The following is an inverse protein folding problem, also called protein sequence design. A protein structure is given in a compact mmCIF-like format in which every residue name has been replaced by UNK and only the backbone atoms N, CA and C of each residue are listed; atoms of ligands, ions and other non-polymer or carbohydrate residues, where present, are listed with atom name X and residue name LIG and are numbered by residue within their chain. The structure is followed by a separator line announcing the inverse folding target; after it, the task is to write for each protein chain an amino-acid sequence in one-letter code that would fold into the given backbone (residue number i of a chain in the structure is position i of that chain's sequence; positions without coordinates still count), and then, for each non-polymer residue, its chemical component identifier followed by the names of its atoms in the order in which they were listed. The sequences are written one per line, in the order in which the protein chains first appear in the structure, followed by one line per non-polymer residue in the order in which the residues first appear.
data_IF_453728630595
#
_entry.id   IF_453728630595
#
_cell.length_a   1.000
_cell.length_b   1.000
_cell.length_c   1.000
_cell.angle_alpha   90.00
_cell.angle_beta   90.00
_cell.angle_gamma   90.00
#
_symmetry.space_group_name_H-M   'P 1'
#
loop_
_entity.id
_entity.type
_entity.pdbx_description
1 polymer ?
#
# COMPACT_ATOMS: atom_id res chain seq x y z
N UNK A 1 -8.77 -4.63 -8.61
CA UNK A 1 -8.39 -4.36 -7.42
C UNK A 1 -7.85 -3.00 -7.00
N UNK A 2 -7.91 -2.17 -5.87
CA UNK A 2 -7.27 -0.97 -5.62
C UNK A 2 -5.74 -1.45 -5.27
N UNK A 3 -5.01 -0.36 -5.29
CA UNK A 3 -4.04 -0.26 -4.37
C UNK A 3 -3.73 0.85 -3.72
N UNK A 4 -3.65 1.58 -2.52
CA UNK A 4 -3.85 2.91 -1.92
C UNK A 4 -2.49 2.39 -1.09
N UNK A 5 -1.82 4.20 -0.80
CA UNK A 5 -0.79 4.31 0.19
C UNK A 5 -1.89 5.14 0.76
N UNK A 6 -1.86 5.05 2.40
CA UNK A 6 -2.36 5.62 3.43
C UNK A 6 -1.27 5.54 4.71
N UNK A 7 -1.30 6.98 5.15
CA UNK A 7 -0.61 7.04 6.92
C UNK A 7 -1.53 7.44 7.63
N UNK A 8 -1.37 6.53 8.45
CA UNK A 8 -1.78 6.05 9.78
C UNK A 8 -1.86 7.06 10.73
N UNK A 9 -3.16 8.06 11.05
CA UNK A 9 -3.19 8.79 11.96
C UNK A 9 -3.02 8.64 13.60
N UNK A 10 -2.21 9.55 14.07
CA UNK A 10 -1.61 8.69 15.68
C UNK A 10 -0.68 7.90 15.49
N UNK A 11 -0.30 7.32 14.72
CA UNK A 11 0.90 6.75 14.18
C UNK A 11 2.28 7.05 14.99
N UNK A 12 2.71 8.45 14.41
CA UNK A 12 3.65 9.52 14.79
C UNK A 12 3.87 9.53 16.22
N UNK A 13 5.62 8.84 16.60
CA UNK A 13 5.86 9.39 18.09
C UNK A 13 6.91 10.37 17.84
N UNK A 14 6.97 10.84 19.46
CA UNK A 14 8.55 11.53 19.53
C UNK A 14 9.87 10.80 18.60
N UNK A 15 9.79 9.45 18.72
CA UNK A 15 10.97 8.87 18.11
C UNK A 15 11.06 8.19 16.96
N UNK A 16 9.52 8.05 16.30
CA UNK A 16 9.33 7.19 14.92
C UNK A 16 8.40 8.45 13.99
N UNK A 17 8.75 8.09 12.38
CA UNK A 17 7.84 9.02 11.71
C UNK A 17 6.31 8.34 11.82
N UNK A 18 5.62 9.19 11.19
CA UNK A 18 3.83 8.16 10.81
C UNK A 18 4.15 7.07 9.96
N UNK A 19 3.84 5.55 10.30
CA UNK A 19 3.55 4.72 9.81
C UNK A 19 2.90 4.83 8.62
N UNK A 20 3.28 4.54 7.27
CA UNK A 20 2.78 4.40 6.14
C UNK A 20 2.55 3.30 5.75
N UNK A 21 1.72 2.88 5.10
CA UNK A 21 0.96 1.60 4.89
C UNK A 21 0.45 1.42 2.96
N UNK A 22 0.95 0.27 2.27
CA UNK A 22 0.48 0.10 1.13
C UNK A 22 -0.62 -0.67 1.35
N UNK A 23 -1.65 -1.02 0.79
CA UNK A 23 -2.65 -1.75 0.96
C UNK A 23 -2.92 -2.44 -0.56
N UNK A 24 -3.28 -3.82 -0.69
CA UNK A 24 -4.09 -3.81 -2.02
C UNK A 24 -5.30 -4.41 -1.47
N UNK A 25 -6.70 -4.13 -1.95
CA UNK A 25 -7.95 -4.06 -1.71
C UNK A 25 -8.59 -4.81 -3.04
N UNK A 26 -9.53 -5.83 -2.68
CA UNK A 26 -10.42 -6.46 -3.89
C UNK A 26 -11.68 -5.77 -3.11
N UNK A 27 -11.82 -4.93 -4.08
CA UNK A 27 -13.51 -4.29 -4.12
C UNK A 27 -14.79 -5.15 -4.41
N UNK A 28 -14.59 -5.99 -5.17
CA UNK A 28 -15.38 -7.25 -5.37
C UNK A 28 -16.10 -7.63 -3.98
N UNK A 29 -14.73 -8.05 -3.16
CA UNK A 29 -14.75 -9.43 -2.08
C UNK A 29 -14.99 -8.23 -0.89
N UNK A 30 -14.49 -6.92 -0.77
CA UNK A 30 -14.50 -6.54 0.10
C UNK A 30 -13.41 -6.57 1.11
N UNK A 31 -12.01 -7.38 0.30
CA UNK A 31 -11.27 -7.97 1.23
C UNK A 31 -9.81 -6.69 0.60
N UNK A 32 -9.35 -7.06 2.33
CA UNK A 32 -7.38 -6.69 2.16
C UNK A 32 -6.70 -7.99 1.70
N UNK A 33 -6.07 -7.51 0.67
CA UNK A 33 -5.23 -9.35 0.28
C UNK A 33 -3.67 -9.26 0.85
N UNK A 34 -3.45 -7.61 0.70
CA UNK A 34 -2.06 -7.92 1.32
C UNK A 34 -1.92 -6.04 1.65
N UNK A 35 -1.12 -5.93 2.86
CA UNK A 35 -0.52 -4.70 2.80
C UNK A 35 1.08 -4.74 3.56
N UNK A 36 1.45 -3.76 3.33
CA UNK A 36 2.99 -3.78 3.66
C UNK A 36 3.80 -2.57 3.97
N UNK A 37 3.89 -2.11 5.52
CA UNK A 37 4.35 -1.24 5.96
C UNK A 37 5.62 -0.29 5.68
N UNK A 38 5.98 1.02 5.09
CA UNK A 38 6.74 1.52 4.31
C UNK A 38 7.63 2.56 5.92
N UNK A 39 8.24 3.25 5.82
CA UNK A 39 9.46 3.98 6.51
C UNK A 39 8.75 5.80 6.51
N UNK A 40 8.74 5.25 4.97
CA UNK A 40 7.98 7.02 4.56
C UNK A 40 7.00 7.12 3.50
N UNK A 41 6.56 8.14 2.96
CA UNK A 41 5.67 8.00 1.91
C UNK A 41 6.24 7.74 0.89
N UNK A 42 8.21 8.28 0.40
CA UNK A 42 8.66 7.98 -0.91
C UNK A 42 9.12 6.63 -0.65
N UNK A 43 9.02 5.65 0.01
CA UNK A 43 9.25 4.24 -0.25
C UNK A 43 8.14 3.58 -0.88
N UNK A 44 6.37 4.27 -0.97
CA UNK A 44 5.77 3.69 -1.45
C UNK A 44 6.01 2.91 -3.23
N UNK A 45 6.52 3.44 -3.41
CA UNK A 45 7.06 3.56 -5.09
C UNK A 45 7.95 2.30 -5.12
N UNK A 46 8.69 1.86 -3.70
CA UNK A 46 9.77 0.52 -4.28
C UNK A 46 8.39 -1.05 -3.17
N UNK A 47 7.73 -0.31 -2.46
CA UNK A 47 6.85 -1.26 -2.10
C UNK A 47 5.25 -1.59 -3.16
N UNK A 48 5.22 -0.95 -3.58
CA UNK A 48 4.26 -1.07 -4.35
C UNK A 48 4.59 -2.48 -5.22
N UNK A 49 5.70 -2.22 -6.41
CA UNK A 49 6.34 -3.60 -7.07
C UNK A 49 6.47 -4.88 -6.27
N UNK A 50 6.88 -4.67 -4.62
CA UNK A 50 7.02 -6.08 -4.20
C UNK A 50 5.21 -6.52 -3.75
N UNK A 51 4.29 -6.15 -3.30
CA UNK A 51 3.34 -5.96 -2.75
C UNK A 51 2.53 -6.87 -4.08
N UNK A 52 2.96 -6.42 -5.33
CA UNK A 52 2.59 -7.01 -6.54
C UNK A 52 3.05 -8.33 -6.74
N UNK A 53 4.34 -8.48 -6.20
CA UNK A 53 4.86 -9.64 -6.41
C UNK A 53 4.54 -10.89 -5.21
N UNK A 54 3.95 -10.70 -4.59
CA UNK A 54 2.93 -11.84 -3.72
C UNK A 54 2.42 -11.93 -3.85
N UNK A 55 1.25 -11.06 -4.81
CA UNK A 55 -0.02 -11.74 -5.07
C UNK A 55 -0.14 -12.21 -6.42
N UNK A 56 -1.07 -13.34 -6.34
CA UNK A 56 -1.16 -14.12 -7.37
C UNK A 56 -2.06 -13.06 -8.69
N UNK A 57 -2.01 -12.22 -9.54
CA UNK A 57 -2.74 -11.32 -10.14
C UNK A 57 -2.82 -11.11 -11.90
N UNK A 58 -2.77 -12.67 -12.20
CA UNK A 58 -3.02 -12.97 -13.50
C UNK A 58 -4.87 -12.90 -13.71
N UNK A 59 -4.32 -12.31 -15.30
CA UNK A 59 -6.18 -11.74 -15.53
C UNK A 59 -6.55 -10.61 -14.74
N UNK A 60 -6.04 -10.03 -13.47
CA UNK A 60 -6.63 -8.89 -12.73
C UNK A 60 -5.84 -7.97 -13.11
N UNK A 61 -7.27 -6.54 -13.27
CA UNK A 61 -7.27 -5.30 -13.38
C UNK A 61 -6.41 -4.55 -12.01
N UNK A 62 -5.67 -3.81 -11.95
CA UNK A 62 -4.93 -3.35 -11.09
C UNK A 62 -5.41 -1.69 -10.94
N UNK A 63 -5.59 -0.99 -10.42
CA UNK A 63 -5.50 0.60 -10.68
C UNK A 63 -4.92 0.81 -9.12
N UNK A 64 -3.38 2.02 -9.00
CA UNK A 64 -2.26 2.20 -7.85
C UNK A 64 -2.85 3.35 -8.09
N UNK A 65 -3.66 4.16 -6.68
CA UNK A 65 -3.45 5.28 -6.58
C UNK A 65 -1.65 5.81 -6.01
N UNK A 66 -1.12 6.50 -6.84
CA UNK A 66 0.77 6.85 -6.74
C UNK A 66 0.55 8.23 -7.05
N UNK A 67 0.42 9.00 -6.27
CA UNK A 67 0.34 10.60 -5.85
C UNK A 67 2.13 10.76 -6.11
N UNK A 68 2.78 10.56 -7.16
CA UNK A 68 4.10 10.89 -7.25
C UNK A 68 4.92 12.39 -7.02
N UNK A 69 5.18 12.29 -6.14
CA UNK A 69 5.95 13.98 -6.19
C UNK A 69 7.48 13.28 -5.59
#
# INVERSE_FOLDING_TARGET
MAIDGKSVRGSRTREASALHLVSAWCSNNGLSLAQVSTADKSSELTAIPELLKTLELSGATVSIDAMGT
#
